data_IF_676188025559
#
_entry.id   IF_676188025559
#
_cell.length_a   1.000
_cell.length_b   1.000
_cell.length_c   1.000
_cell.angle_alpha   90.00
_cell.angle_beta   90.00
_cell.angle_gamma   90.00
#
_symmetry.space_group_name_H-M   'P 1'
#
loop_
_entity.id
_entity.type
_entity.pdbx_description
1 polymer ?
#
# COMPACT_ATOMS: atom_id res chain seq x y z
N UNK A 1 15.06 -10.88 1.74
CA UNK A 1 13.82 -10.17 1.29
C UNK A 1 13.63 -9.71 0.09
N UNK A 2 12.78 -9.86 -0.64
CA UNK A 2 12.75 -9.41 -2.22
C UNK A 2 12.06 -9.10 -2.65
N UNK A 3 12.09 -7.54 -3.60
CA UNK A 3 11.63 -6.61 -4.25
C UNK A 3 10.61 -6.72 -5.56
N UNK A 4 9.78 -6.34 -5.73
CA UNK A 4 9.11 -6.47 -7.18
C UNK A 4 8.55 -5.30 -7.33
N UNK A 5 9.49 -5.07 -8.74
CA UNK A 5 9.09 -3.93 -9.08
C UNK A 5 7.53 -4.18 -9.99
N UNK A 6 7.21 -2.73 -9.76
CA UNK A 6 5.54 -2.45 -10.72
C UNK A 6 5.64 -2.84 -12.32
N UNK A 7 4.59 -3.28 -12.91
CA UNK A 7 4.71 -3.44 -14.21
C UNK A 7 4.82 -2.10 -15.14
N UNK A 8 5.59 -1.36 -15.85
CA UNK A 8 5.76 0.19 -16.14
C UNK A 8 6.46 0.69 -16.08
N UNK A 9 7.27 -0.20 -14.92
CA UNK A 9 8.74 0.64 -14.55
C UNK A 9 9.85 0.01 -14.70
N UNK A 10 11.01 0.65 -15.26
CA UNK A 10 12.22 -0.47 -15.93
C UNK A 10 12.62 -1.33 -14.65
N UNK A 11 12.61 -2.63 -14.24
CA UNK A 11 12.54 -3.46 -13.87
C UNK A 11 14.42 -3.70 -13.95
N UNK A 12 15.53 -3.47 -13.23
CA UNK A 12 16.90 -3.59 -13.51
C UNK A 12 17.10 -4.96 -12.79
N UNK A 13 16.19 -5.73 -12.48
CA UNK A 13 16.97 -7.17 -12.66
C UNK A 13 16.94 -8.19 -13.63
N UNK A 14 17.90 -8.97 -14.34
CA UNK A 14 18.23 -10.29 -14.78
C UNK A 14 17.39 -11.48 -14.37
N UNK A 15 16.21 -11.11 -14.16
CA UNK A 15 14.93 -12.11 -13.43
C UNK A 15 13.55 -12.18 -14.63
N UNK A 16 14.06 -12.67 -15.62
CA UNK A 16 12.42 -12.93 -16.16
C UNK A 16 11.12 -14.05 -15.27
N UNK A 17 10.62 -12.80 -13.84
CA UNK A 17 9.35 -13.23 -13.52
C UNK A 17 8.26 -13.14 -13.95
N UNK A 18 7.45 -14.02 -13.58
CA UNK A 18 5.77 -13.85 -14.35
C UNK A 18 5.70 -12.27 -13.48
N UNK A 19 4.85 -11.49 -14.49
CA UNK A 19 4.96 -10.42 -14.27
C UNK A 19 5.17 -9.21 -14.73
N UNK A 20 6.69 -9.39 -15.43
CA UNK A 20 7.59 -8.83 -15.52
C UNK A 20 7.47 -7.45 -16.60
N UNK A 21 6.66 -8.04 -17.67
CA UNK A 21 6.46 -7.47 -18.57
C UNK A 21 5.14 -6.28 -18.26
N UNK A 22 5.41 -4.94 -19.34
CA UNK A 22 3.90 -3.71 -18.74
C UNK A 22 2.64 -4.32 -19.19
N UNK A 23 2.01 -3.41 -18.91
CA UNK A 23 1.30 -3.43 -19.29
C UNK A 23 0.36 -3.03 -20.37
N UNK A 24 -0.11 -4.38 -21.33
CA UNK A 24 -0.97 -3.90 -22.54
C UNK A 24 -1.79 -3.19 -22.76
N UNK A 25 -1.87 -2.63 -23.90
CA UNK A 25 -3.04 -1.25 -24.33
C UNK A 25 -4.49 -1.88 -23.99
N UNK A 26 -4.95 -3.08 -24.07
CA UNK A 26 -6.19 -3.39 -23.45
C UNK A 26 -6.18 -3.22 -22.09
N UNK A 27 -5.54 -3.60 -21.26
CA UNK A 27 -5.06 -3.69 -19.84
C UNK A 27 -5.10 -1.93 -19.31
N UNK A 28 -4.58 -1.53 -19.94
CA UNK A 28 -4.56 0.14 -19.96
C UNK A 28 -5.83 0.23 -20.43
N UNK A 29 -6.37 0.11 -21.15
CA UNK A 29 -7.82 0.58 -21.14
C UNK A 29 -9.22 0.09 -21.16
N UNK A 30 -8.80 -1.09 -19.88
CA UNK A 30 -9.62 -1.68 -18.45
C UNK A 30 -9.35 -0.73 -17.56
N UNK A 31 -8.25 -0.38 -17.31
CA UNK A 31 -7.82 0.65 -16.73
C UNK A 31 -8.49 1.96 -16.56
N UNK A 32 -8.34 2.69 -17.53
CA UNK A 32 -8.77 3.86 -17.66
C UNK A 32 -10.53 4.20 -17.41
N UNK A 33 -11.03 2.41 -18.18
CA UNK A 33 -12.58 2.25 -18.36
C UNK A 33 -13.00 2.23 -16.87
N UNK A 34 -12.16 2.04 -16.39
CA UNK A 34 -12.94 1.64 -14.12
C UNK A 34 -13.23 0.53 -13.86
N UNK A 35 -12.35 -0.43 -15.20
CA UNK A 35 -12.81 -1.84 -14.88
C UNK A 35 -11.78 -2.51 -13.89
N UNK A 36 -12.87 -3.58 -12.96
CA UNK A 36 -12.94 -4.46 -12.36
C UNK A 36 -11.71 -4.82 -12.60
N UNK A 37 -12.02 -5.79 -13.94
CA UNK A 37 -10.67 -6.87 -14.98
C UNK A 37 -9.20 -6.57 -14.56
N UNK A 38 -9.52 -5.35 -14.59
CA UNK A 38 -7.62 -4.59 -14.45
C UNK A 38 -7.28 -4.98 -13.11
N UNK A 39 -7.78 -4.46 -11.87
CA UNK A 39 -7.86 -5.08 -10.26
C UNK A 39 -7.53 -6.69 -10.09
N UNK A 40 -9.02 -7.41 -10.77
CA UNK A 40 -8.37 -9.11 -10.90
C UNK A 40 -7.12 -9.29 -11.99
N UNK A 41 -6.69 -8.73 -12.59
CA UNK A 41 -5.29 -9.04 -13.28
C UNK A 41 -4.30 -8.73 -12.69
N UNK A 42 -3.94 -7.70 -11.63
CA UNK A 42 -3.14 -7.34 -10.86
C UNK A 42 -2.95 -8.29 -9.63
N UNK A 43 -4.33 -8.75 -9.48
CA UNK A 43 -3.98 -10.22 -8.17
C UNK A 43 -3.70 -11.49 -8.87
N UNK A 44 -4.53 -11.53 -9.96
CA UNK A 44 -3.28 -13.06 -10.44
C UNK A 44 -2.72 -13.06 -10.80
N UNK A 45 -1.59 -11.59 -11.41
CA UNK A 45 -0.25 -11.34 -11.47
C UNK A 45 0.44 -11.98 -10.06
N UNK A 46 0.27 -11.25 -8.86
CA UNK A 46 0.82 -11.41 -8.03
C UNK A 46 0.64 -12.65 -7.25
N UNK A 47 -0.66 -13.75 -7.85
CA UNK A 47 -1.05 -14.94 -7.19
C UNK A 47 0.14 -15.72 -7.97
N UNK A 48 0.62 -15.47 -9.35
CA UNK A 48 1.45 -16.43 -10.47
C UNK A 48 2.45 -16.38 -9.85
N UNK A 49 3.14 -15.14 -9.51
CA UNK A 49 4.49 -14.47 -9.05
C UNK A 49 4.86 -15.55 -7.69
N UNK A 50 4.04 -15.27 -6.93
CA UNK A 50 3.88 -16.26 -5.63
C UNK A 50 3.75 -17.74 -5.64
N UNK A 51 3.57 -18.16 -6.82
CA UNK A 51 3.13 -19.65 -6.87
C UNK A 51 4.82 -19.90 -7.40
N UNK A 52 5.19 -19.14 -8.65
CA UNK A 52 5.83 -19.46 -8.96
C UNK A 52 7.67 -19.46 -8.03
N UNK A 53 7.32 -18.46 -7.55
CA UNK A 53 8.48 -18.09 -6.32
C UNK A 53 8.30 -19.36 -5.25
N UNK A 54 7.64 -19.72 -4.88
CA UNK A 54 7.18 -21.16 -4.16
C UNK A 54 8.01 -21.52 -4.43
N UNK A 55 7.47 -22.37 -5.11
CA UNK A 55 8.04 -23.43 -6.54
C UNK A 55 9.97 -23.46 -6.99
N UNK A 56 10.24 -22.24 -7.15
CA UNK A 56 11.48 -22.29 -7.74
C UNK A 56 12.29 -21.81 -6.73
N UNK A 57 12.41 -21.31 -5.45
CA UNK A 57 13.29 -21.23 -4.13
C UNK A 57 12.61 -22.15 -2.91
N UNK A 58 11.73 -23.14 -2.79
CA UNK A 58 11.63 -24.17 -1.88
C UNK A 58 11.56 -23.46 -0.58
N UNK A 59 10.29 -22.59 -0.80
CA UNK A 59 9.84 -22.34 0.24
C UNK A 59 9.02 -23.29 1.41
N UNK A 60 9.68 -22.90 2.63
CA UNK A 60 8.58 -23.36 3.47
C UNK A 60 8.06 -23.36 3.94
N UNK A 61 6.74 -24.34 4.20
CA UNK A 61 5.19 -23.77 4.40
C UNK A 61 4.94 -23.59 5.62
N UNK A 62 3.67 -22.91 5.79
CA UNK A 62 3.77 -22.38 7.47
C UNK A 62 3.98 -23.85 8.55
N UNK A 63 4.24 -23.32 9.49
CA UNK A 63 4.01 -24.74 10.36
C UNK A 63 3.07 -24.21 11.98
N UNK A 64 2.84 -25.05 12.24
CA UNK A 64 2.27 -24.83 13.26
C UNK A 64 2.54 -24.16 14.44
N UNK A 65 3.56 -23.63 14.57
CA UNK A 65 4.35 -22.09 15.20
C UNK A 65 4.13 -20.85 14.12
N UNK A 66 3.53 -20.63 13.50
CA UNK A 66 3.25 -20.07 12.45
C UNK A 66 4.97 -19.56 11.92
N UNK A 67 5.64 -20.02 12.02
CA UNK A 67 7.37 -19.78 11.23
C UNK A 67 6.75 -20.28 9.74
N UNK A 68 7.61 -19.69 9.05
CA UNK A 68 7.94 -20.38 7.43
C UNK A 68 7.18 -19.78 6.62
N UNK A 69 6.85 -20.02 4.92
CA UNK A 69 5.86 -19.39 4.56
C UNK A 69 6.87 -17.72 3.78
N UNK A 70 5.32 -16.80 3.33
CA UNK A 70 5.90 -15.66 2.65
C UNK A 70 5.08 -14.87 3.33
N UNK A 71 5.46 -13.22 3.83
CA UNK A 71 4.69 -12.04 4.37
C UNK A 71 4.74 -11.44 2.67
N UNK A 72 3.90 -10.70 2.20
CA UNK A 72 4.03 -9.72 1.30
C UNK A 72 3.28 -8.55 1.64
N UNK A 73 4.79 -7.43 1.78
CA UNK A 73 4.36 -6.02 1.77
C UNK A 73 4.00 -4.99 1.00
N UNK A 74 2.95 -4.66 0.58
CA UNK A 74 2.51 -3.30 -0.35
C UNK A 74 2.67 -2.07 0.47
N UNK A 75 3.89 -1.28 0.02
CA UNK A 75 3.90 0.71 0.43
C UNK A 75 3.14 0.80 -0.47
N UNK A 76 2.77 2.08 -0.05
CA UNK A 76 1.73 3.13 -0.77
C UNK A 76 0.83 2.72 -1.91
N UNK A 77 0.92 2.93 -2.95
CA UNK A 77 0.51 2.18 -3.99
C UNK A 77 0.37 0.95 -4.10
N UNK A 78 1.49 0.65 -4.01
CA UNK A 78 1.90 -1.09 -3.88
C UNK A 78 0.90 -1.69 -3.07
N UNK A 79 0.47 -1.29 -2.52
CA UNK A 79 -0.69 -2.11 -1.19
C UNK A 79 -1.71 -2.52 -2.21
N UNK A 80 -2.21 -1.99 -3.00
CA UNK A 80 -3.25 -2.46 -4.03
C UNK A 80 -3.54 -3.95 -5.01
N UNK A 81 -2.04 -3.81 -4.89
CA UNK A 81 -1.94 -5.75 -5.64
C UNK A 81 -1.99 -6.70 -4.49
N UNK A 82 -1.38 -6.92 -3.05
CA UNK A 82 -2.19 -7.93 -2.22
C UNK A 82 -3.80 -7.60 -1.54
N UNK A 83 -3.63 -6.04 -2.04
CA UNK A 83 -5.67 -5.72 -1.79
C UNK A 83 -6.55 -6.86 -3.53
N UNK A 84 -5.53 -6.78 -3.84
CA UNK A 84 -6.07 -7.30 -5.26
C UNK A 84 -6.49 -8.55 -4.89
N UNK A 85 -5.21 -9.41 -4.54
CA UNK A 85 -5.04 -10.71 -3.97
C UNK A 85 -6.32 -10.98 -3.73
N UNK A 86 -6.41 -10.56 -2.35
CA UNK A 86 -7.33 -11.16 -1.49
C UNK A 86 -8.23 -10.93 -1.46
N UNK A 87 -8.82 -9.67 -2.75
CA UNK A 87 -10.83 -9.10 -2.61
C UNK A 87 -10.92 -9.90 -3.93
N UNK A 88 -10.23 -10.24 -4.86
CA UNK A 88 -10.70 -11.49 -5.92
C UNK A 88 -10.22 -12.91 -5.81
N UNK A 89 -10.80 -13.39 -5.11
CA UNK A 89 -10.47 -15.36 -5.31
C UNK A 89 -10.88 -15.51 -6.52
N UNK A 90 -11.88 -14.95 -7.06
CA UNK A 90 -12.83 -15.76 -8.14
C UNK A 90 -11.23 -15.86 -9.38
N UNK A 91 -10.29 -15.26 -9.52
CA UNK A 91 -9.62 -15.45 -10.49
C UNK A 91 -8.53 -16.49 -10.45
N UNK A 92 -8.44 -17.22 -8.81
CA UNK A 92 -7.05 -18.23 -8.68
C UNK A 92 -8.34 -19.79 -9.33
N UNK A 93 -7.56 -20.66 -9.96
CA UNK A 93 -8.30 -22.35 -9.44
C UNK A 93 -8.19 -22.45 -7.85
N UNK A 94 -8.90 -23.52 -7.61
CA UNK A 94 -9.13 -23.76 -5.86
C UNK A 94 -7.95 -24.55 -5.50
N UNK A 95 -7.15 -25.17 -6.67
CA UNK A 95 -5.76 -25.67 -6.27
C UNK A 95 -4.92 -24.96 -5.81
N UNK A 96 -4.76 -23.75 -6.45
CA UNK A 96 -4.11 -22.51 -6.23
C UNK A 96 -4.05 -22.03 -5.34
N UNK A 97 -5.56 -22.03 -4.73
CA UNK A 97 -5.83 -21.42 -3.28
C UNK A 97 -5.77 -21.79 -2.75
N UNK A 98 -5.95 -23.12 -2.50
CA UNK A 98 -4.98 -24.09 -1.45
C UNK A 98 -3.87 -24.30 -0.86
N UNK A 99 -3.10 -24.26 -2.48
CA UNK A 99 -1.49 -24.31 -2.28
C UNK A 99 -0.81 -22.49 -1.61
N UNK A 100 -1.66 -21.38 -1.96
CA UNK A 100 -1.53 -20.23 -1.37
C UNK A 100 -1.68 -20.42 0.00
N UNK A 101 -2.84 -20.50 0.28
CA UNK A 101 -3.10 -20.96 2.42
C UNK A 101 -2.00 -21.70 2.44
N UNK A 102 -0.84 -22.92 2.25
CA UNK A 102 -0.35 -23.26 2.96
C UNK A 102 1.18 -22.07 3.39
N UNK A 103 1.32 -21.11 2.68
CA UNK A 103 2.26 -21.00 2.41
C UNK A 103 1.90 -18.81 2.34
N UNK A 104 0.79 -18.54 2.20
CA UNK A 104 0.59 -17.04 2.24
C UNK A 104 0.66 -16.62 3.74
N UNK A 105 0.92 -15.94 4.89
CA UNK A 105 1.33 -15.96 5.79
C UNK A 105 0.89 -14.42 6.29
N UNK A 106 0.67 -13.30 5.69
CA UNK A 106 0.59 -12.43 6.25
C UNK A 106 0.50 -11.22 4.77
N UNK A 107 -0.13 -10.15 5.09
CA UNK A 107 0.05 -8.84 4.23
C UNK A 107 0.21 -7.75 5.86
N UNK A 108 1.32 -7.15 4.74
CA UNK A 108 1.81 -6.19 5.14
C UNK A 108 1.48 -4.95 4.66
N UNK A 109 0.11 -3.54 5.11
CA UNK A 109 -0.27 -2.56 4.60
C UNK A 109 0.63 -1.24 4.83
N UNK A 110 1.71 -0.70 4.21
CA UNK A 110 2.87 0.01 4.74
C UNK A 110 2.54 1.51 4.12
N UNK A 111 2.36 2.87 4.91
CA UNK A 111 2.13 3.50 4.42
C UNK A 111 1.16 4.12 2.99
N UNK A 112 0.10 3.33 3.22
CA UNK A 112 -1.43 3.17 2.16
C UNK A 112 -2.24 3.65 1.90
N UNK A 113 -1.90 4.13 0.49
CA UNK A 113 -2.45 5.57 0.02
C UNK A 113 -3.91 5.17 -0.10
N UNK A 114 -4.50 5.55 0.38
CA UNK A 114 -6.06 6.17 0.38
C UNK A 114 -6.02 6.82 -0.76
N UNK A 115 -7.19 6.39 -1.58
CA UNK A 115 -7.87 7.05 -2.83
C UNK A 115 -8.21 7.95 -2.05
N UNK A 116 -8.49 9.30 -2.95
CA UNK A 116 -8.78 10.32 -2.41
C UNK A 116 -10.48 10.36 -2.61
N UNK A 117 -10.90 9.69 -3.56
CA UNK A 117 -12.59 9.73 -3.48
C UNK A 117 -13.04 8.22 -2.83
N UNK A 118 -14.34 8.30 -2.86
CA UNK A 118 -14.63 7.51 -1.16
C UNK A 118 -15.20 5.75 -1.99
N UNK A 119 -15.71 4.74 -0.55
CA UNK A 119 -17.04 4.99 -0.61
C UNK A 119 -16.73 5.13 1.10
N UNK A 120 -15.99 5.43 1.18
CA UNK A 120 -15.25 5.89 2.64
C UNK A 120 -15.96 7.89 2.73
N UNK A 121 -16.34 8.39 1.54
CA UNK A 121 -16.84 9.40 1.58
C UNK A 121 -18.03 10.51 1.95
N UNK A 122 -18.83 9.57 3.04
CA UNK A 122 -19.74 9.85 4.24
C UNK A 122 -18.43 10.27 4.97
N UNK A 123 -18.05 9.58 5.33
CA UNK A 123 -17.03 10.29 6.25
C UNK A 123 -15.61 11.10 5.88
N UNK A 124 -15.87 12.01 4.98
CA UNK A 124 -15.00 12.91 4.37
C UNK A 124 -14.35 13.52 6.00
N UNK A 125 -13.01 13.75 6.31
CA UNK A 125 -12.89 14.78 7.02
C UNK A 125 -13.77 16.21 6.26
N UNK A 126 -14.94 16.94 7.41
CA UNK A 126 -15.16 17.56 6.26
C UNK A 126 -14.30 18.64 6.29
N UNK A 127 -14.20 18.94 4.81
CA UNK A 127 -13.70 19.56 3.89
C UNK A 127 -12.81 20.90 5.18
N UNK A 128 -11.80 20.78 5.31
CA UNK A 128 -10.43 21.38 5.23
C UNK A 128 -10.42 21.75 4.06
N UNK A 129 -10.93 23.64 3.81
CA UNK A 129 -10.55 24.25 2.56
C UNK A 129 -9.09 23.22 1.96
N UNK A 130 -9.36 22.90 0.59
CA UNK A 130 -8.25 21.86 -0.03
C UNK A 130 -7.39 23.02 -0.22
N UNK A 131 -7.25 24.16 -0.30
CA UNK A 131 -6.32 25.10 -0.83
C UNK A 131 -5.11 25.09 0.45
N UNK A 132 -5.38 24.76 1.84
CA UNK A 132 -4.56 25.31 3.06
C UNK A 132 -3.80 23.55 2.87
N UNK A 133 -4.07 22.52 2.23
CA UNK A 133 -2.73 21.63 2.02
C UNK A 133 -2.34 21.69 1.04
N UNK A 134 -1.91 22.29 0.37
CA UNK A 134 -1.37 22.23 -1.40
C UNK A 134 -1.52 21.84 -2.06
N UNK A 135 -2.52 20.97 -1.94
CA UNK A 135 -2.81 19.62 -2.96
C UNK A 135 -4.69 19.92 -3.27
N UNK A 136 -5.04 20.74 -4.44
CA UNK A 136 -6.38 20.75 -4.26
C UNK A 136 -7.07 19.00 -5.43
N UNK A 137 -7.34 17.98 -4.23
CA UNK A 137 -7.62 17.10 -4.74
C UNK A 137 -9.09 17.11 -4.89
N UNK A 138 -9.73 18.16 -4.92
CA UNK A 138 -11.46 18.36 -4.93
C UNK A 138 -12.67 18.06 -6.04
N UNK A 139 -11.87 18.64 -6.90
CA UNK A 139 -13.23 19.24 -7.67
C UNK A 139 -12.57 19.27 -9.11
N UNK A 140 -11.62 19.34 -9.54
CA UNK A 140 -11.03 18.95 -11.10
C UNK A 140 -10.41 18.20 -11.02
N UNK A 141 -10.67 17.02 -12.00
CA UNK A 141 -9.36 16.20 -12.19
C UNK A 141 -7.76 16.61 -12.07
N UNK A 142 -6.61 16.30 -11.63
CA UNK A 142 -5.47 17.37 -11.27
C UNK A 142 -4.93 17.63 -12.77
N UNK A 143 -4.83 18.59 -12.56
CA UNK A 143 -4.25 19.35 -14.05
C UNK A 143 -3.13 18.90 -14.45
N UNK A 144 -2.63 17.95 -14.95
CA UNK A 144 -1.48 17.01 -15.07
C UNK A 144 -0.80 18.05 -16.10
N UNK A 145 0.63 18.23 -16.35
CA UNK A 145 1.70 18.08 -15.32
C UNK A 145 2.31 18.40 -14.27
N UNK A 146 1.68 19.83 -14.52
CA UNK A 146 2.29 20.72 -13.25
C UNK A 146 1.89 20.51 -12.04
N UNK A 147 0.83 19.64 -11.38
CA UNK A 147 0.54 19.58 -10.19
C UNK A 147 1.34 18.16 -9.62
N UNK A 148 1.61 17.46 -10.39
CA UNK A 148 2.02 16.23 -10.21
C UNK A 148 3.47 16.56 -10.29
N UNK A 149 3.97 17.70 -10.83
CA UNK A 149 5.66 17.72 -10.36
C UNK A 149 5.69 18.11 -8.98
N UNK A 150 4.59 18.52 -8.47
CA UNK A 150 5.00 19.14 -6.99
C UNK A 150 4.84 17.57 -6.11
N UNK A 151 3.92 16.86 -6.35
CA UNK A 151 3.92 15.63 -5.70
C UNK A 151 5.24 14.99 -4.95
N UNK A 152 6.31 14.84 -5.31
CA UNK A 152 7.44 14.45 -4.62
C UNK A 152 7.68 15.66 -3.19
N UNK A 153 7.22 16.33 -3.65
CA UNK A 153 7.97 17.14 -2.67
C UNK A 153 6.79 17.29 -1.39
N UNK A 154 5.46 17.40 -1.79
CA UNK A 154 4.72 17.21 -1.07
C UNK A 154 4.40 15.93 -0.18
N UNK A 155 4.57 15.12 -1.10
CA UNK A 155 4.95 13.40 -0.26
C UNK A 155 5.89 13.06 0.44
N UNK A 156 6.55 13.84 0.69
CA UNK A 156 8.19 13.81 1.37
C UNK A 156 8.15 14.90 2.70
N UNK A 157 7.00 15.51 2.45
CA UNK A 157 7.09 16.30 3.73
C UNK A 157 6.94 15.57 4.72
N UNK A 158 7.29 16.23 6.20
CA UNK A 158 6.45 15.86 7.34
C UNK A 158 5.51 17.21 7.82
N UNK A 159 4.52 16.61 8.21
CA UNK A 159 3.09 17.03 8.75
C UNK A 159 2.86 17.26 10.32
N UNK A 160 2.60 18.25 10.73
CA UNK A 160 1.72 17.63 12.26
C UNK A 160 0.67 18.07 12.54
N UNK A 161 -0.16 16.75 12.77
CA UNK A 161 -1.55 16.61 12.78
C UNK A 161 -2.23 16.77 14.49
N UNK A 162 -2.48 18.15 14.89
CA UNK A 162 -2.76 17.84 16.08
C UNK A 162 -4.07 17.00 16.80
N UNK A 163 -4.84 16.82 15.74
CA UNK A 163 -6.19 15.77 15.84
C UNK A 163 -6.69 15.15 14.38
N UNK A 164 -6.38 13.99 14.19
CA UNK A 164 -7.02 13.77 13.22
C UNK A 164 -8.39 13.06 13.55
N UNK A 165 -8.65 12.74 14.67
CA UNK A 165 -10.36 12.67 14.47
C UNK A 165 -11.48 13.37 14.50
N UNK A 166 -10.89 14.69 14.38
CA UNK A 166 -12.01 15.87 14.65
C UNK A 166 -11.69 16.63 12.88
N UNK A 167 -12.92 17.27 12.39
CA UNK A 167 -12.45 18.05 11.49
C UNK A 167 -11.24 19.60 11.54
N UNK A 168 -11.79 20.01 13.07
CA UNK A 168 -11.00 21.43 13.09
C UNK A 168 -9.39 20.79 13.32
N UNK A 169 -9.17 19.68 13.94
CA UNK A 169 -7.85 19.25 14.18
C UNK A 169 -7.16 18.19 12.27
N UNK A 170 -7.64 18.45 11.98
CA UNK A 170 -7.36 17.96 10.64
C UNK A 170 -7.06 19.35 10.01
N UNK A 171 -8.09 20.27 9.82
CA UNK A 171 -7.71 21.63 9.17
C UNK A 171 -6.84 22.00 10.07
N UNK A 172 -6.24 21.98 11.47
CA UNK A 172 -5.02 22.57 12.13
C UNK A 172 -3.70 21.67 11.43
N UNK A 173 -3.71 20.93 10.48
CA UNK A 173 -2.26 20.38 9.99
C UNK A 173 -1.55 21.56 9.57
N UNK A 174 -0.54 21.24 9.67
CA UNK A 174 0.93 22.20 9.85
C UNK A 174 1.94 21.41 9.25
N UNK A 175 2.91 21.98 8.55
CA UNK A 175 4.39 21.30 7.87
C UNK A 175 5.10 21.61 9.15
N UNK A 176 5.71 20.56 9.36
CA UNK A 176 7.22 20.47 10.08
C UNK A 176 8.16 20.88 9.59
N UNK A 177 8.38 22.33 9.47
CA UNK A 177 9.49 23.24 9.05
C UNK A 177 11.05 23.07 9.74
N UNK A 178 10.73 22.04 10.99
CA UNK A 178 12.39 22.01 11.61
C UNK A 178 12.97 20.49 10.40
N UNK A 179 12.33 19.46 9.99
CA UNK A 179 12.39 18.36 9.28
C UNK A 179 12.91 18.95 7.69
N UNK A 180 13.65 18.45 7.10
CA UNK A 180 14.08 18.39 6.05
C UNK A 180 12.88 16.98 4.92
N UNK A 181 12.86 17.83 3.96
CA UNK A 181 12.14 16.77 2.69
C UNK A 181 13.00 15.74 2.68
N UNK A 182 12.31 14.04 2.76
CA UNK A 182 12.81 13.03 2.40
C UNK A 182 13.44 13.13 1.56
N UNK A 183 13.28 13.56 0.19
CA UNK A 183 14.26 13.82 -1.01
C UNK A 183 15.12 14.19 -1.04
N UNK A 184 15.60 15.59 -0.54
CA UNK A 184 16.73 16.42 0.01
C UNK A 184 17.64 15.35 0.50
N UNK A 185 17.40 14.42 1.41
CA UNK A 185 18.53 13.32 1.44
C UNK A 185 18.71 12.54 0.02
N UNK A 186 18.26 12.77 -1.02
CA UNK A 186 18.89 11.91 -1.95
C UNK A 186 19.68 12.57 -3.22
N UNK A 187 20.97 11.92 -3.49
CA UNK A 187 21.42 12.35 -4.67
C UNK A 187 20.54 12.78 -5.73
N UNK A 188 20.78 13.73 -6.71
CA UNK A 188 20.24 13.60 -7.96
C UNK A 188 20.67 12.39 -8.69
N UNK A 189 21.27 11.64 -8.91
CA UNK A 189 21.69 10.34 -9.63
C UNK A 189 20.45 9.11 -9.13
N UNK A 190 20.49 9.35 -7.17
CA UNK A 190 19.21 8.34 -6.90
C UNK A 190 17.64 8.84 -6.64
N UNK A 191 17.90 10.33 -7.16
CA UNK A 191 16.14 10.43 -7.60
C UNK A 191 16.00 10.32 -8.89
N UNK A 192 16.94 10.01 -9.87
CA UNK A 192 16.88 9.90 -11.72
C UNK A 192 16.79 8.06 -11.59
N UNK A 193 17.27 7.18 -11.01
CA UNK A 193 16.70 5.89 -10.64
C UNK A 193 15.64 5.08 -10.08
N UNK A 194 15.20 6.17 -8.89
CA UNK A 194 14.22 5.78 -8.21
C UNK A 194 12.75 6.29 -8.51
N UNK A 195 12.92 7.27 -9.13
CA UNK A 195 11.79 8.35 -9.76
C UNK A 195 11.44 8.37 -11.15
N UNK A 196 10.70 7.60 -11.82
CA UNK A 196 10.23 7.37 -13.01
C UNK A 196 9.12 7.79 -12.90
N UNK A 197 9.30 8.97 -13.53
CA UNK A 197 8.00 9.95 -13.80
C UNK A 197 7.20 9.16 -14.58
N UNK A 198 7.61 8.88 -16.28
CA UNK A 198 7.06 8.67 -17.08
C UNK A 198 6.15 7.00 -17.14
N UNK A 199 6.89 5.85 -16.08
CA UNK A 199 6.31 4.99 -15.83
C UNK A 199 5.04 4.96 -14.79
N UNK A 200 5.00 6.62 -14.34
CA UNK A 200 3.54 6.58 -13.29
C UNK A 200 2.77 7.27 -14.21
N UNK A 201 2.78 7.80 -15.31
CA UNK A 201 2.04 8.59 -15.97
C UNK A 201 1.36 7.26 -16.81
N UNK A 202 1.78 6.20 -17.14
CA UNK A 202 1.35 5.00 -17.81
C UNK A 202 -0.23 4.56 -17.33
N UNK A 203 0.07 3.99 -15.94
CA UNK A 203 -0.88 3.90 -15.06
C UNK A 203 -1.14 4.25 -13.47
N UNK A 204 -0.24 4.53 -12.95
CA UNK A 204 -0.71 5.02 -12.12
C UNK A 204 -1.84 6.21 -11.37
N UNK A 205 -1.92 7.44 -12.29
CA UNK A 205 -1.92 8.07 -12.36
C UNK A 205 -3.45 7.57 -12.42
N UNK A 206 -3.84 7.08 -13.54
CA UNK A 206 -5.31 6.46 -13.81
C UNK A 206 -6.03 5.44 -12.72
N UNK A 207 -4.98 5.10 -12.24
CA UNK A 207 -5.63 3.98 -11.01
C UNK A 207 -6.10 5.44 -10.24
N UNK A 208 -5.69 5.95 -9.70
CA UNK A 208 -6.12 7.12 -8.62
C UNK A 208 -7.25 7.83 -9.35
N UNK A 209 -7.59 8.18 -10.52
CA UNK A 209 -8.60 9.00 -11.10
C UNK A 209 -9.58 7.88 -11.35
N UNK A 210 -9.06 7.14 -12.46
CA UNK A 210 -10.76 6.34 -12.78
C UNK A 210 -10.98 4.93 -11.75
N UNK A 211 -9.83 4.34 -11.68
CA UNK A 211 -10.60 3.10 -10.60
C UNK A 211 -11.16 3.16 -9.35
N UNK A 212 -11.31 4.02 -9.12
CA UNK A 212 -11.45 4.81 -7.48
C UNK A 212 -12.80 3.82 -6.39
N UNK A 213 -13.91 3.54 -7.40
CA UNK A 213 -14.62 2.79 -6.99
C UNK A 213 -14.40 1.50 -6.86
N UNK A 214 -13.76 1.13 -7.67
CA UNK A 214 -13.36 -0.35 -8.37
C UNK A 214 -12.16 -1.05 -7.12
N UNK A 215 -11.00 0.15 -6.89
CA UNK A 215 -10.22 -0.19 -5.50
C UNK A 215 -10.51 -0.08 -4.49
N UNK A 216 -12.26 0.68 -4.38
CA UNK A 216 -12.87 0.68 -2.94
C UNK A 216 -13.84 -0.73 -2.71
N UNK A 217 -14.79 -1.26 -3.60
CA UNK A 217 -15.05 -2.57 -3.55
C UNK A 217 -13.84 -3.71 -3.04
N UNK A 218 -12.52 -3.54 -3.84
CA UNK A 218 -11.84 -4.53 -3.45
C UNK A 218 -11.13 -3.98 -2.24
N UNK A 219 -10.83 -2.93 -1.52
CA UNK A 219 -10.44 -2.93 -0.06
C UNK A 219 -11.87 -3.67 0.71
N UNK A 220 -12.74 -3.21 0.62
CA UNK A 220 -14.17 -3.74 1.13
C UNK A 220 -13.99 -5.12 1.20
N UNK A 221 -14.13 -5.52 0.31
CA UNK A 221 -13.94 -7.21 -0.29
C UNK A 221 -12.52 -8.21 0.60
N UNK A 222 -11.58 -7.32 0.51
CA UNK A 222 -10.26 -8.04 1.07
C UNK A 222 -10.26 -7.92 2.70
N UNK A 223 -10.34 -6.35 3.04
CA UNK A 223 -10.72 -6.29 4.60
C UNK A 223 -11.77 -6.80 5.62
N UNK A 224 -13.39 -6.75 4.81
CA UNK A 224 -13.92 -6.46 5.27
C UNK A 224 -15.12 -7.70 5.03
N UNK A 225 -14.90 -8.13 4.32
CA UNK A 225 -15.87 -9.45 3.88
C UNK A 225 -15.78 -10.76 4.38
N UNK A 226 -16.68 -11.28 5.70
CA UNK A 226 -16.53 -12.24 6.09
C UNK A 226 -16.85 -13.69 5.22
N UNK A 227 -17.27 -13.55 4.16
CA UNK A 227 -17.63 -14.80 3.17
C UNK A 227 -15.50 -15.06 3.13
N UNK A 228 -14.97 -14.35 2.62
CA UNK A 228 -14.02 -14.35 2.03
C UNK A 228 -12.63 -14.51 3.16
N UNK A 229 -12.90 -13.69 4.39
CA UNK A 229 -12.40 -14.22 5.70
C UNK A 229 -12.12 -15.68 6.02
N UNK A 230 -13.76 -15.78 6.16
CA UNK A 230 -13.86 -17.54 6.35
C UNK A 230 -13.13 -18.44 4.94
N UNK A 231 -13.72 -18.17 3.87
CA UNK A 231 -13.16 -19.50 2.63
C UNK A 231 -11.98 -19.56 1.79
N UNK A 232 -11.76 -18.12 1.94
CA UNK A 232 -9.80 -18.01 1.47
C UNK A 232 -9.56 -17.13 2.29
N UNK A 233 -8.33 -17.81 2.21
CA UNK A 233 -6.89 -17.28 3.21
C UNK A 233 -7.28 -17.33 4.93
N UNK A 234 -7.93 -17.91 5.13
CA UNK A 234 -8.86 -17.97 6.49
C UNK A 234 -7.57 -17.44 7.68
N UNK A 235 -6.19 -18.16 7.79
CA UNK A 235 -5.01 -17.78 8.64
C UNK A 235 -4.21 -16.56 8.46
N UNK A 236 -4.82 -16.14 7.34
CA UNK A 236 -3.94 -14.79 6.95
C UNK A 236 -4.01 -13.45 7.62
N UNK A 237 -2.90 -13.02 8.09
CA UNK A 237 -3.26 -11.87 9.09
C UNK A 237 -2.66 -10.59 8.16
N UNK A 238 -3.66 -9.42 8.32
CA UNK A 238 -2.56 -7.88 8.16
C UNK A 238 -2.08 -7.35 9.16
N UNK A 239 -0.99 -6.53 8.43
CA UNK A 239 -0.29 -5.22 9.84
C UNK A 239 -0.57 -4.58 8.95
N UNK A 240 -1.43 -3.05 9.41
CA UNK A 240 -1.66 -1.64 8.79
C UNK A 240 -0.18 -1.29 9.37
N UNK A 241 0.44 -0.48 8.75
CA UNK A 241 1.42 -0.02 9.19
C UNK A 241 1.30 1.88 8.43
N UNK A 242 0.86 2.62 10.00
CA UNK A 242 1.09 3.67 9.45
C UNK A 242 2.03 4.75 9.69
N UNK A 243 2.37 5.98 9.03
CA UNK A 243 3.46 6.81 9.76
C UNK A 243 2.55 8.30 9.91
N UNK A 244 2.57 8.61 11.18
CA UNK A 244 2.08 9.37 11.45
C UNK A 244 2.77 11.07 10.80
N UNK A 245 3.34 11.44 10.40
CA UNK A 245 3.75 12.63 9.92
C UNK A 245 3.45 12.40 8.65
N UNK A 246 3.11 11.59 8.01
CA UNK A 246 2.58 11.64 6.63
C UNK A 246 1.56 12.80 5.92
N UNK A 247 0.70 12.95 4.85
CA UNK A 247 0.40 13.81 4.31
C UNK A 247 -1.38 13.20 4.92
N UNK A 248 -2.09 14.44 5.44
CA UNK A 248 -3.39 14.56 6.27
C UNK A 248 -4.17 12.98 5.56
N UNK A 249 -4.15 12.95 3.77
CA UNK A 249 -5.04 12.17 3.05
C UNK A 249 -4.61 10.38 3.72
N UNK A 250 -3.03 10.14 3.83
CA UNK A 250 -2.51 8.60 4.36
C UNK A 250 -2.57 8.53 5.85
N UNK A 251 -3.00 10.15 6.78
CA UNK A 251 -3.37 9.53 8.02
C UNK A 251 -4.25 9.54 7.98
N UNK A 252 -5.13 10.19 7.58
CA UNK A 252 -7.17 10.09 7.73
C UNK A 252 -7.44 8.58 6.90
N UNK A 253 -6.48 7.73 6.13
CA UNK A 253 -6.68 6.32 5.45
C UNK A 253 -6.46 5.48 6.61
N UNK A 254 -6.15 5.68 7.54
CA UNK A 254 -5.30 4.36 8.55
C UNK A 254 -6.31 5.00 9.95
N UNK A 255 -6.74 5.93 10.15
CA UNK A 255 -8.51 6.61 10.85
C UNK A 255 -9.41 6.02 10.69
N UNK A 256 -9.83 5.92 9.05
CA UNK A 256 -11.29 5.25 8.98
C UNK A 256 -11.42 3.54 8.20
N UNK A 257 -9.88 3.39 8.37
CA UNK A 257 -9.91 2.01 8.18
C UNK A 257 -10.13 1.02 9.63
N UNK A 258 -9.13 2.04 10.67
CA UNK A 258 -9.14 1.29 11.66
C UNK A 258 -10.60 1.21 12.99
N UNK A 259 -11.28 2.48 12.69
CA UNK A 259 -12.40 2.61 13.37
C UNK A 259 -13.83 2.08 12.70
N UNK A 260 -13.79 1.24 10.95
CA UNK A 260 -14.50 0.50 10.44
C UNK A 260 -14.18 -0.85 10.84
N UNK A 261 -12.94 -0.95 10.98
CA UNK A 261 -12.69 -2.27 11.66
C UNK A 261 -12.70 -2.99 13.13
N UNK A 262 -12.95 -1.54 14.05
CA UNK A 262 -13.70 -1.50 15.43
C UNK A 262 -14.88 -1.83 15.62
N UNK A 263 -15.43 -1.22 14.61
CA UNK A 263 -17.72 -0.77 14.06
C UNK A 263 -17.19 -2.80 13.91
N UNK A 264 -16.89 -3.05 13.15
CA UNK A 264 -17.26 -4.96 12.62
C UNK A 264 -16.64 -5.64 13.86
N UNK A 265 -15.70 -5.62 14.82
CA UNK A 265 -15.67 -6.37 15.83
C UNK A 265 -16.82 -6.36 16.77
N UNK A 266 -16.90 -4.94 17.06
CA UNK A 266 -17.98 -4.56 17.96
C UNK A 266 -19.23 -5.22 17.78
N UNK A 267 -19.71 -5.52 16.20
CA UNK A 267 -20.84 -6.06 15.71
C UNK A 267 -20.38 -7.67 15.84
N UNK A 268 -19.50 -8.19 16.06
CA UNK A 268 -19.45 -9.96 16.25
C UNK A 268 -19.29 -10.06 14.71
N UNK A 269 -18.41 -9.54 13.94
CA UNK A 269 -18.37 -9.75 12.44
C UNK A 269 -16.95 -10.90 12.32
N UNK A 270 -16.68 -11.69 11.68
CA UNK A 270 -15.78 -12.49 11.52
C UNK A 270 -14.80 -12.21 9.98
N UNK A 271 -14.70 -10.93 10.60
CA UNK A 271 -13.55 -10.31 9.45
C UNK A 271 -12.26 -10.90 9.65
N UNK A 272 -11.21 -10.60 8.62
CA UNK A 272 -9.70 -10.72 8.86
C UNK A 272 -8.83 -10.07 9.78
N UNK A 273 -8.03 -10.74 10.82
CA UNK A 273 -7.83 -9.66 12.06
C UNK A 273 -6.79 -8.91 11.15
N UNK A 274 -6.76 -7.80 11.61
CA UNK A 274 -6.17 -6.48 11.57
C UNK A 274 -5.20 -5.96 12.25
N UNK A 275 -4.03 -5.96 12.47
CA UNK A 275 -3.11 -5.26 13.43
C UNK A 275 -2.64 -3.63 12.74
N UNK A 276 -2.53 -2.82 13.58
CA UNK A 276 -2.23 -1.42 13.58
C UNK A 276 -1.66 -1.02 14.33
N UNK A 277 -0.63 -0.81 13.62
CA UNK A 277 0.80 0.01 14.26
C UNK A 277 1.14 1.28 13.65
N UNK A 278 2.45 2.13 14.25
CA UNK A 278 2.63 3.46 14.14
C UNK A 278 3.82 3.53 14.08
N UNK A 279 4.62 3.86 12.83
CA UNK A 279 6.53 4.82 13.34
C UNK A 279 6.27 5.92 13.33
N UNK A 280 6.34 6.44 15.19
CA UNK A 280 6.51 7.23 15.36
C UNK A 280 7.50 8.28 14.98
N UNK A 281 7.28 9.52 14.38
CA UNK A 281 8.03 10.38 14.15
C UNK A 281 8.30 10.39 12.43
N UNK A 282 7.37 9.32 11.78
CA UNK A 282 7.91 9.47 10.39
C UNK A 282 6.74 9.32 9.42
N UNK A 283 7.71 9.88 8.23
CA UNK A 283 6.27 10.59 7.13
C UNK A 283 6.28 9.28 6.32
N UNK A 284 5.54 9.51 4.81
CA UNK A 284 5.84 8.66 3.94
C UNK A 284 7.15 7.70 3.64
N UNK A 285 8.09 8.18 3.62
CA UNK A 285 9.18 8.10 3.02
C UNK A 285 10.32 7.60 3.78
N UNK A 286 9.75 7.11 5.25
CA UNK A 286 10.31 6.77 6.34
C UNK A 286 11.99 5.94 6.20
N UNK A 287 11.39 5.37 5.34
CA UNK A 287 12.49 4.23 4.33
C UNK A 287 13.73 5.05 4.31
N UNK A 288 14.19 6.09 3.42
CA UNK A 288 14.64 6.93 2.84
C UNK A 288 15.28 7.85 3.72
N UNK A 289 14.32 8.84 4.70
CA UNK A 289 14.72 9.45 5.69
C UNK A 289 15.63 8.65 6.78
N UNK A 290 15.64 7.78 7.19
CA UNK A 290 16.32 6.75 8.26
C UNK A 290 17.54 6.19 7.97
N UNK A 291 17.92 5.85 6.02
CA UNK A 291 18.81 4.43 6.01
C UNK A 291 19.39 5.28 4.50
N UNK A 292 18.98 6.19 4.15
CA UNK A 292 19.45 6.84 3.05
C UNK A 292 19.15 5.96 1.82
N UNK A 293 19.41 6.13 0.61
CA UNK A 293 19.00 5.45 -0.75
C UNK A 293 18.86 4.60 -1.30
N UNK A 294 20.70 3.96 -0.82
CA UNK A 294 20.82 2.54 -1.26
C UNK A 294 20.45 1.88 -0.16
N UNK A 295 19.62 1.63 0.83
CA UNK A 295 19.25 0.59 1.54
C UNK A 295 17.53 0.42 1.77
N UNK A 296 17.11 0.40 0.74
CA UNK A 296 15.21 0.49 0.14
C UNK A 296 14.40 -0.66 0.93
N UNK A 297 15.06 -2.03 0.91
CA UNK A 297 14.80 -3.04 1.75
C UNK A 297 15.77 -3.82 2.13
N UNK A 298 17.07 -3.87 1.83
CA UNK A 298 17.99 -4.78 2.61
C UNK A 298 18.26 -4.50 3.97
N UNK A 299 18.29 -3.15 4.34
CA UNK A 299 18.96 -3.03 5.85
C UNK A 299 17.62 -3.02 6.54
N UNK A 300 16.39 -2.45 6.23
CA UNK A 300 15.27 -2.87 6.78
C UNK A 300 15.07 -4.10 7.43
N UNK A 301 15.70 -5.13 7.33
CA UNK A 301 15.87 -6.27 8.13
C UNK A 301 16.99 -6.92 8.40
N UNK A 302 18.48 -6.40 8.37
CA UNK A 302 19.70 -6.36 8.49
C UNK A 302 20.64 -5.45 10.06
N UNK A 303 19.69 -5.72 10.86
CA UNK A 303 20.21 -5.63 12.47
C UNK A 303 21.39 -4.17 12.83
N UNK A 304 20.85 -2.96 12.40
CA UNK A 304 20.88 -1.55 12.88
C UNK A 304 20.31 -0.33 12.95
N UNK A 305 18.42 -1.20 13.05
CA UNK A 305 17.83 -0.54 12.76
C UNK A 305 16.92 0.04 13.85
N UNK A 306 16.60 1.12 14.31
CA UNK A 306 16.34 1.75 15.42
C UNK A 306 14.71 1.01 15.20
N UNK A 307 13.76 2.04 16.20
CA UNK A 307 12.09 1.24 16.05
C UNK A 307 11.45 0.92 15.15
N UNK A 308 11.73 1.54 13.99
CA UNK A 308 10.93 1.16 12.78
C UNK A 308 11.35 -0.52 12.51
N UNK A 309 12.56 -0.66 12.33
CA UNK A 309 13.15 -2.17 12.78
C UNK A 309 12.42 -3.16 12.99
N UNK A 310 12.78 -2.98 14.76
CA UNK A 310 12.26 -3.18 15.67
C UNK A 310 10.74 -3.77 15.62
N UNK A 311 9.86 -2.93 15.13
CA UNK A 311 8.69 -3.19 14.48
C UNK A 311 8.31 -3.80 13.51
N UNK A 312 9.22 -4.10 12.65
CA UNK A 312 8.48 -4.94 11.47
C UNK A 312 9.22 -5.91 11.81
N UNK A 313 10.68 -6.05 12.37
CA UNK A 313 11.24 -7.36 12.84
C UNK A 313 9.69 -7.69 14.04
N UNK A 314 9.09 -7.40 14.81
CA UNK A 314 8.58 -7.33 15.88
C UNK A 314 7.54 -8.37 14.92
N UNK A 315 6.60 -7.57 14.34
CA UNK A 315 5.70 -8.05 13.08
C UNK A 315 6.14 -9.12 12.65
N UNK A 316 6.97 -9.34 12.42
CA UNK A 316 7.25 -10.33 11.26
C UNK A 316 7.66 -11.68 12.25
N UNK A 317 8.32 -11.44 13.70
CA UNK A 317 8.70 -12.70 14.43
C UNK A 317 7.13 -12.90 15.35
N UNK A 318 6.42 -12.11 15.63
CA UNK A 318 5.05 -12.22 16.24
C UNK A 318 4.03 -12.65 16.03
N UNK A 319 4.22 -12.80 14.51
CA UNK A 319 2.99 -13.77 13.39
C UNK A 319 3.48 -14.71 13.33
#
# INVERSE_FOLDING_TARGET
MITITRRDYDSHDEFESPGSTPHTNSELEDLRGGRDIFLKTLGLTLAKFLLWFIDTHNIPKIDNNGKGGISVMGWSLGGIWPLALLGHPDVLPKDSQKKLASYFRQTILYGMFRSPHPPFYSERPPDPAEADFGYNWGNDPPVYPDDYADFPTWASRYYIHPDLTSRAGSAATVIDSSKRLSFENMTDKELAVNFDFDASLKSDVDLFTTMVPALEKQAQAALFDETLAKEYLPDMKITWIACPQTTWTLAWGKVVVERRYEEHVKQNHQIRPIRFTEIEGANHFVSISVYGPHSWVVDMFAGSLGRAAEILENCCRNC
#
